data_IF_860279063833
#
_entry.id   IF_860279063833
#
_cell.length_a   1.000
_cell.length_b   1.000
_cell.length_c   1.000
_cell.angle_alpha   90.00
_cell.angle_beta   90.00
_cell.angle_gamma   90.00
#
_symmetry.space_group_name_H-M   'P 1'
#
loop_
_entity.id
_entity.type
_entity.pdbx_description
1 polymer ?
#
# COMPACT_ATOMS: atom_id res chain seq x y z
N UNK A 1 -59.64 0.46 6.63
CA UNK A 1 -58.46 0.02 6.65
C UNK A 1 -58.24 -0.40 5.34
N UNK A 2 -57.02 -0.56 4.90
CA UNK A 2 -56.25 -0.87 3.89
C UNK A 2 -54.53 -0.59 4.03
N UNK A 3 -54.23 -1.88 4.72
CA UNK A 3 -52.78 -2.12 4.71
C UNK A 3 -52.01 -2.57 3.60
N UNK A 4 -51.18 -1.60 3.30
CA UNK A 4 -49.91 -1.15 2.23
C UNK A 4 -49.37 -2.77 2.79
N UNK A 5 -49.04 -3.75 2.63
CA UNK A 5 -48.07 -5.18 2.42
C UNK A 5 -47.10 -4.41 1.73
N UNK A 6 -46.23 -3.88 2.00
CA UNK A 6 -44.63 -4.01 1.75
C UNK A 6 -44.28 -5.24 1.44
N UNK A 7 -44.12 -5.90 0.50
CA UNK A 7 -43.37 -6.88 0.03
C UNK A 7 -41.38 -6.71 -0.16
N UNK A 8 -40.92 -6.79 1.50
CA UNK A 8 -39.52 -6.57 0.87
C UNK A 8 -38.88 -8.08 0.59
N UNK A 9 -38.45 -7.59 -1.01
CA UNK A 9 -38.00 -8.61 -1.92
C UNK A 9 -36.39 -9.11 -1.28
N UNK A 10 -36.56 -9.58 -0.16
CA UNK A 10 -35.12 -10.83 0.13
C UNK A 10 -34.75 -10.77 -1.55
N UNK A 11 -33.66 -10.12 -1.94
CA UNK A 11 -32.62 -10.84 -3.01
C UNK A 11 -31.79 -11.54 -1.96
N UNK A 12 -31.89 -12.48 -2.37
CA UNK A 12 -30.56 -13.63 -1.80
C UNK A 12 -29.99 -13.15 -2.33
N UNK A 13 -29.17 -12.33 -2.10
CA UNK A 13 -27.20 -12.23 -2.61
C UNK A 13 -26.88 -13.42 -2.45
N UNK A 14 -26.90 -14.55 -3.42
CA UNK A 14 -26.22 -15.43 -3.45
C UNK A 14 -24.49 -15.00 -3.14
N UNK A 15 -23.79 -15.60 -2.15
CA UNK A 15 -22.45 -14.76 -1.74
C UNK A 15 -21.62 -16.11 -2.59
N UNK A 16 -21.68 -15.96 -3.87
CA UNK A 16 -20.37 -16.26 -4.66
C UNK A 16 -19.31 -15.24 -3.81
N UNK A 17 -18.44 -15.65 -2.94
CA UNK A 17 -16.82 -15.43 -2.97
C UNK A 17 -16.64 -15.08 -3.80
N UNK A 18 -16.24 -14.13 -4.92
CA UNK A 18 -15.86 -13.36 -5.98
C UNK A 18 -14.55 -13.95 -5.89
N UNK A 19 -13.87 -15.15 -6.41
CA UNK A 19 -12.24 -15.19 -6.19
C UNK A 19 -11.55 -14.53 -7.53
N UNK A 20 -10.65 -14.32 -6.53
CA UNK A 20 -9.55 -13.41 -7.63
C UNK A 20 -9.65 -14.24 -8.81
N UNK A 21 -9.47 -13.45 -10.04
CA UNK A 21 -9.72 -13.37 -11.40
C UNK A 21 -8.92 -12.68 -12.02
N UNK A 22 -8.13 -13.28 -13.45
CA UNK A 22 -6.97 -12.35 -14.18
C UNK A 22 -5.87 -12.80 -13.61
N UNK A 23 -5.42 -13.66 -12.48
CA UNK A 23 -4.16 -13.72 -11.35
C UNK A 23 -3.19 -14.16 -12.38
N UNK A 24 -2.33 -13.24 -12.71
CA UNK A 24 -1.00 -13.66 -13.01
C UNK A 24 0.05 -15.05 -12.34
N UNK A 25 0.71 -15.61 -13.01
CA UNK A 25 1.22 -16.68 -12.17
C UNK A 25 2.64 -15.78 -11.12
N UNK A 26 3.23 -15.38 -11.77
CA UNK A 26 3.61 -14.36 -10.47
C UNK A 26 3.66 -13.38 -11.41
N UNK A 27 4.52 -12.48 -10.12
CA UNK A 27 4.71 -10.73 -10.19
C UNK A 27 6.19 -10.51 -9.66
N UNK A 28 6.89 -9.82 -9.96
CA UNK A 28 8.04 -8.88 -9.85
C UNK A 28 7.83 -7.20 -8.98
N UNK A 29 8.19 -7.16 -7.89
CA UNK A 29 7.51 -5.67 -7.40
C UNK A 29 8.85 -5.25 -6.63
N UNK A 30 9.40 -4.84 -7.93
CA UNK A 30 10.87 -4.14 -7.32
C UNK A 30 11.89 -4.81 -6.64
N UNK A 31 12.20 -6.47 -7.49
CA UNK A 31 13.21 -7.27 -7.08
C UNK A 31 12.83 -8.37 -6.22
N UNK A 32 10.98 -8.02 -5.55
CA UNK A 32 10.14 -9.24 -4.81
C UNK A 32 9.64 -9.82 -5.74
N UNK A 33 9.68 -10.94 -5.54
CA UNK A 33 8.62 -11.91 -6.47
C UNK A 33 7.28 -12.27 -5.50
N UNK A 34 6.33 -12.66 -6.30
CA UNK A 34 5.20 -12.92 -5.10
C UNK A 34 4.47 -14.15 -6.42
N UNK A 35 3.87 -14.91 -5.76
CA UNK A 35 3.04 -16.23 -6.71
C UNK A 35 1.93 -15.92 -6.92
N UNK A 36 1.27 -16.25 -7.63
CA UNK A 36 -0.25 -16.53 -7.73
C UNK A 36 -1.09 -16.38 -6.39
N UNK A 37 -0.72 -17.10 -5.73
CA UNK A 37 -1.28 -17.52 -4.60
C UNK A 37 -1.47 -16.38 -3.51
N UNK A 38 -0.39 -15.59 -3.57
CA UNK A 38 -0.07 -14.01 -2.65
C UNK A 38 -1.27 -13.25 -3.17
N UNK A 39 -1.34 -13.15 -4.57
CA UNK A 39 -2.11 -12.23 -5.24
C UNK A 39 -3.17 -12.33 -5.13
N UNK A 40 -3.81 -13.85 -5.45
CA UNK A 40 -4.82 -14.03 -4.75
C UNK A 40 -5.65 -13.46 -3.45
N UNK A 41 -4.54 -14.61 -2.61
CA UNK A 41 -5.18 -13.95 -1.17
C UNK A 41 -5.04 -12.54 -1.07
N UNK A 42 -3.89 -12.03 -1.28
CA UNK A 42 -4.58 -10.41 -1.12
C UNK A 42 -5.94 -9.71 -2.05
N UNK A 43 -6.23 -10.35 -2.70
CA UNK A 43 -7.25 -9.47 -3.58
C UNK A 43 -8.85 -10.43 -2.58
N UNK A 44 -9.10 -11.36 -2.50
CA UNK A 44 -10.29 -11.87 -1.64
C UNK A 44 -9.93 -11.36 -0.45
N UNK A 45 -8.93 -11.22 0.26
CA UNK A 45 -8.99 -10.41 1.75
C UNK A 45 -9.56 -8.96 1.36
N UNK A 46 -9.33 -7.80 0.18
CA UNK A 46 -9.73 -6.71 0.43
C UNK A 46 -11.31 -6.76 -0.11
N UNK A 47 -11.54 -7.74 -0.80
CA UNK A 47 -13.13 -7.97 -1.25
C UNK A 47 -13.75 -8.24 -0.42
N UNK A 48 -13.26 -9.32 1.19
CA UNK A 48 -14.00 -9.30 2.10
C UNK A 48 -13.94 -7.94 2.90
N UNK A 49 -13.13 -7.78 3.09
CA UNK A 49 -13.03 -6.68 4.01
C UNK A 49 -13.98 -5.63 3.65
N UNK A 50 -14.23 -5.37 2.20
CA UNK A 50 -14.90 -4.16 1.99
C UNK A 50 -16.79 -4.42 2.16
N UNK A 51 -16.57 -5.88 2.22
CA UNK A 51 -17.69 -6.31 1.87
C UNK A 51 -18.32 -6.43 3.80
N UNK A 52 -17.20 -7.03 4.55
CA UNK A 52 -17.60 -6.96 6.31
C UNK A 52 -17.46 -5.19 6.69
N UNK A 53 -16.86 -4.58 6.32
CA UNK A 53 -16.12 -3.27 6.60
C UNK A 53 -15.65 -3.47 7.69
N UNK A 54 -14.47 -4.50 7.90
CA UNK A 54 -13.82 -5.02 8.47
C UNK A 54 -11.87 -4.38 8.04
N UNK A 55 -11.88 -3.19 7.63
CA UNK A 55 -10.65 -2.55 7.03
C UNK A 55 -9.22 -2.68 8.17
N UNK A 56 -8.55 -3.52 7.82
CA UNK A 56 -6.86 -3.54 8.29
C UNK A 56 -6.10 -2.28 7.88
N UNK A 57 -6.05 -1.28 9.01
CA UNK A 57 -5.30 0.27 8.53
C UNK A 57 -6.41 0.89 7.59
N UNK A 58 -7.48 0.98 7.47
CA UNK A 58 -8.55 1.47 6.33
C UNK A 58 -8.09 1.08 5.11
N UNK A 59 -7.43 -0.55 4.76
CA UNK A 59 -7.66 -0.76 3.45
C UNK A 59 -8.64 -1.92 2.94
N UNK A 60 -9.16 -1.92 1.79
CA UNK A 60 -8.40 -1.57 1.07
C UNK A 60 -8.80 0.21 0.40
N UNK A 61 -8.02 1.26 -0.37
CA UNK A 61 -8.06 1.93 -0.97
C UNK A 61 -8.28 2.29 -2.31
N UNK A 62 -8.98 3.30 -2.95
CA UNK A 62 -9.68 3.47 -3.75
C UNK A 62 -7.86 4.18 -4.88
N UNK A 63 -8.00 2.97 -6.13
CA UNK A 63 -6.32 3.25 -6.59
C UNK A 63 -7.40 4.45 -7.62
N UNK A 64 -5.87 5.12 -8.07
CA UNK A 64 -6.22 6.48 -9.39
C UNK A 64 -5.27 6.06 -10.25
N UNK A 65 -5.39 5.79 -11.75
CA UNK A 65 -4.31 5.81 -13.18
C UNK A 65 -3.87 7.51 -12.99
N UNK A 66 -2.43 7.17 -12.73
CA UNK A 66 -1.69 8.45 -12.82
C UNK A 66 -0.89 8.00 -14.05
N UNK A 67 -1.02 8.44 -15.45
CA UNK A 67 0.16 8.03 -16.27
C UNK A 67 1.58 8.23 -16.00
N UNK A 68 1.67 9.29 -15.09
CA UNK A 68 3.25 9.76 -14.75
C UNK A 68 3.64 8.38 -13.77
N UNK A 69 2.73 7.61 -12.87
CA UNK A 69 3.27 6.61 -12.58
C UNK A 69 3.90 5.52 -13.64
N UNK A 70 3.32 5.55 -14.78
CA UNK A 70 3.88 4.42 -15.85
C UNK A 70 3.57 2.95 -15.14
N UNK A 71 2.09 3.02 -14.71
CA UNK A 71 1.76 1.40 -14.38
C UNK A 71 0.64 1.04 -15.51
N UNK A 72 1.09 -0.10 -16.39
CA UNK A 72 0.02 -0.55 -17.16
C UNK A 72 -1.01 -1.64 -16.21
N UNK A 73 -2.55 -0.97 -16.62
CA UNK A 73 -3.27 -1.89 -15.85
C UNK A 73 -3.83 -2.44 -17.05
N UNK A 74 -3.93 -4.16 -16.43
CA UNK A 74 -4.37 -4.97 -17.20
C UNK A 74 -5.80 -5.50 -17.47
N UNK A 75 -6.31 -5.32 -16.48
CA UNK A 75 -7.88 -4.97 -16.84
C UNK A 75 -8.96 -4.15 -17.83
N UNK A 76 -9.71 -5.32 -18.30
CA UNK A 76 -10.46 -4.01 -19.66
C UNK A 76 -11.40 -3.65 -18.86
N UNK A 77 -11.33 -3.40 -18.01
CA UNK A 77 -12.48 -2.47 -16.96
C UNK A 77 -12.46 -1.05 -16.61
N UNK A 78 -13.18 0.15 -16.85
CA UNK A 78 -13.17 1.23 -16.23
C UNK A 78 -13.48 1.66 -14.89
N UNK A 79 -12.32 1.31 -13.94
CA UNK A 79 -12.90 1.65 -13.08
C UNK A 79 -14.22 1.50 -12.31
N UNK A 80 -14.30 1.38 -11.24
CA UNK A 80 -12.89 2.38 -9.96
C UNK A 80 -12.02 1.31 -9.56
N UNK A 81 -10.62 1.32 -9.91
CA UNK A 81 -9.82 0.60 -9.26
C UNK A 81 -9.77 0.64 -7.68
N UNK A 82 -9.48 -0.39 -6.81
CA UNK A 82 -8.81 -0.39 -5.82
C UNK A 82 -7.36 -0.86 -5.30
N UNK A 83 -6.81 -0.71 -4.50
CA UNK A 83 -5.68 -1.18 -3.81
C UNK A 83 -5.47 -1.77 -2.18
N UNK A 84 -5.01 -3.58 -2.92
CA UNK A 84 -4.75 -3.55 -1.06
C UNK A 84 -3.01 -4.30 -1.16
N UNK A 85 -2.21 -4.15 0.13
CA UNK A 85 -1.10 -4.22 0.07
C UNK A 85 -0.63 -5.80 -0.16
N UNK A 86 0.11 -6.07 -0.88
CA UNK A 86 0.57 -6.90 -1.46
C UNK A 86 1.82 -8.10 -0.32
N UNK A 87 1.72 -8.98 0.00
CA UNK A 87 2.85 -9.30 1.19
C UNK A 87 2.90 -11.28 0.85
N UNK A 88 3.89 -11.69 1.29
CA UNK A 88 4.00 -13.18 1.14
C UNK A 88 3.41 -14.01 2.73
N UNK A 89 2.70 -15.12 2.42
CA UNK A 89 2.35 -15.76 3.35
C UNK A 89 0.85 -15.37 4.16
N UNK A 90 0.24 -14.82 3.58
CA UNK A 90 -1.21 -13.97 3.74
C UNK A 90 -1.65 -12.96 3.46
N UNK A 91 -2.66 -12.52 4.04
CA UNK A 91 -3.56 -11.21 3.84
C UNK A 91 -2.53 -10.16 4.57
N UNK A 92 -2.05 -8.83 4.32
CA UNK A 92 -2.17 -7.96 5.18
C UNK A 92 -3.35 -7.85 6.37
N UNK A 93 -3.05 -7.52 7.44
CA UNK A 93 -3.40 -7.51 8.70
C UNK A 93 -2.67 -6.21 9.74
N UNK A 94 -3.03 -5.49 10.36
CA UNK A 94 -2.87 -4.60 11.07
C UNK A 94 -4.13 -3.91 11.81
N UNK A 95 -4.25 -4.65 13.14
CA UNK A 95 -5.27 -4.03 14.62
C UNK A 95 -4.95 -3.35 14.85
N UNK A 96 -5.87 -2.46 15.65
CA UNK A 96 -5.72 -1.24 15.97
C UNK A 96 -4.96 -0.73 17.42
N UNK A 97 -4.43 -2.17 18.07
CA UNK A 97 -4.02 -2.47 19.09
C UNK A 97 -2.03 -2.69 18.93
N UNK A 98 -2.07 -2.80 17.45
CA UNK A 98 -0.42 -3.33 17.10
C UNK A 98 -0.59 -2.80 15.45
N UNK A 99 0.11 -2.07 15.42
CA UNK A 99 0.03 -1.15 14.17
C UNK A 99 1.18 -2.26 13.42
N UNK A 100 0.68 -2.98 11.92
CA UNK A 100 1.61 -3.72 11.27
C UNK A 100 1.96 -2.98 10.41
N UNK A 101 3.19 -2.26 9.34
CA UNK A 101 3.41 -2.09 7.57
C UNK A 101 3.08 -2.49 6.81
N UNK A 102 2.08 -2.01 5.74
CA UNK A 102 1.19 -2.40 5.17
C UNK A 102 2.60 -2.99 3.45
N UNK A 103 3.80 -2.43 3.60
CA UNK A 103 4.79 -2.79 2.89
C UNK A 103 4.70 -1.93 1.69
N UNK A 104 5.72 -1.93 0.67
CA UNK A 104 5.51 -1.26 -0.94
C UNK A 104 4.31 -1.55 -1.90
N UNK A 105 4.19 -2.94 -1.68
CA UNK A 105 3.95 -3.31 -2.84
C UNK A 105 2.55 -3.66 -2.53
N UNK A 106 1.39 -3.29 -3.97
CA UNK A 106 -0.24 -3.59 -4.24
C UNK A 106 -0.06 -4.21 -4.72
N UNK A 107 -1.79 -4.80 -4.70
CA UNK A 107 -2.50 -5.38 -5.50
C UNK A 107 -3.22 -4.08 -6.16
N UNK A 108 -3.46 -3.72 -7.42
CA UNK A 108 -4.32 -3.10 -7.73
C UNK A 108 -5.77 -4.13 -8.73
N UNK A 109 -6.77 -3.52 -8.22
CA UNK A 109 -7.88 -4.84 -8.72
C UNK A 109 -9.46 -4.24 -8.97
N UNK A 110 -10.05 -4.48 -9.78
CA UNK A 110 -11.90 -4.13 -9.72
C UNK A 110 -12.56 -4.10 -8.48
N UNK A 111 -13.69 -3.73 -8.39
CA UNK A 111 -14.44 -3.85 -7.16
C UNK A 111 -14.84 -5.50 -7.34
N UNK A 112 -14.95 -5.97 -8.37
CA UNK A 112 -15.42 -7.45 -8.39
C UNK A 112 -14.21 -8.04 -8.15
N UNK A 113 -13.25 -8.12 -8.12
CA UNK A 113 -12.26 -8.86 -8.08
C UNK A 113 -11.33 -9.10 -9.38
N UNK A 114 -11.13 -8.40 -10.11
CA UNK A 114 -10.24 -8.62 -11.45
C UNK A 114 -9.10 -8.18 -10.77
N UNK A 115 -7.93 -9.12 -11.09
CA UNK A 115 -6.68 -8.03 -11.12
C UNK A 115 -6.22 -7.60 -12.53
N UNK A 116 -5.59 -6.43 -12.00
CA UNK A 116 -5.42 -5.48 -13.06
C UNK A 116 -3.51 -5.14 -13.44
N UNK A 117 -3.19 -4.97 -12.06
CA UNK A 117 -1.62 -4.78 -11.97
C UNK A 117 -0.83 -5.40 -10.40
N UNK A 118 0.27 -5.25 -10.70
CA UNK A 118 0.82 -5.41 -9.36
C UNK A 118 1.85 -4.14 -9.37
N UNK A 119 1.37 -2.84 -8.68
CA UNK A 119 2.41 -2.03 -8.08
C UNK A 119 3.00 -1.89 -7.06
N UNK A 120 4.56 -0.90 -7.27
CA UNK A 120 5.20 -0.45 -6.44
C UNK A 120 4.92 0.69 -5.54
N UNK A 121 4.27 1.25 -4.18
CA UNK A 121 4.28 2.65 -4.01
C UNK A 121 5.27 3.43 -4.04
N UNK A 122 4.22 4.58 -4.60
CA UNK A 122 5.62 5.66 -5.38
C UNK A 122 6.67 5.39 -4.26
N UNK A 123 6.57 6.26 -3.09
CA UNK A 123 7.48 6.14 -1.85
C UNK A 123 8.41 5.14 -2.00
N UNK A 124 8.62 3.85 -2.53
CA UNK A 124 9.36 2.93 -2.56
C UNK A 124 10.28 2.87 -4.12
N UNK A 125 9.43 3.41 -5.42
CA UNK A 125 9.97 3.31 -6.79
C UNK A 125 10.75 4.44 -6.72
N UNK A 126 10.50 5.44 -5.80
CA UNK A 126 10.99 6.64 -5.53
C UNK A 126 12.80 6.88 -4.96
N UNK A 127 12.43 5.76 -3.62
CA UNK A 127 13.66 5.08 -2.88
C UNK A 127 14.69 4.20 -4.10
N UNK A 128 13.89 3.40 -4.53
CA UNK A 128 14.64 2.65 -5.89
C UNK A 128 15.64 3.43 -6.51
N UNK A 129 15.02 4.22 -7.50
CA UNK A 129 15.10 5.49 -8.18
C UNK A 129 16.36 5.94 -7.82
N UNK A 130 16.25 6.27 -6.48
CA UNK A 130 17.40 7.18 -5.48
C UNK A 130 18.64 6.31 -5.51
N UNK A 131 18.20 5.33 -5.11
CA UNK A 131 19.02 4.30 -4.84
C UNK A 131 19.89 3.77 -6.16
N UNK A 132 19.31 3.43 -7.14
CA UNK A 132 20.20 3.72 -8.53
C UNK A 132 20.87 4.34 -9.28
N UNK A 133 20.53 5.93 -8.63
CA UNK A 133 21.70 6.80 -8.85
C UNK A 133 22.65 7.01 -8.15
N UNK A 134 22.46 6.85 -6.84
CA UNK A 134 23.39 7.24 -6.04
C UNK A 134 24.62 6.43 -6.05
N UNK A 135 26.18 6.88 -5.76
CA UNK A 135 26.77 5.92 -5.62
C UNK A 135 26.72 5.51 -4.45
N UNK A 136 27.36 4.46 -3.86
CA UNK A 136 27.92 3.74 -2.96
C UNK A 136 28.66 4.26 -1.97
N UNK A 137 28.14 4.86 -0.79
CA UNK A 137 28.82 6.29 0.41
C UNK A 137 28.06 7.01 -0.05
N UNK A 138 27.31 7.69 -0.94
CA UNK A 138 26.34 8.14 -1.22
C UNK A 138 25.11 8.80 -0.50
N UNK A 139 24.69 9.98 -0.31
CA UNK A 139 23.75 10.19 0.71
C UNK A 139 22.65 11.04 0.11
N UNK A 140 21.31 10.71 0.91
CA UNK A 140 20.30 11.24 0.65
C UNK A 140 19.41 12.42 2.19
N UNK A 141 19.10 13.73 1.74
CA UNK A 141 18.88 14.16 3.14
C UNK A 141 17.36 14.39 2.97
N UNK A 142 16.63 14.04 3.95
CA UNK A 142 14.98 14.41 4.13
C UNK A 142 14.47 15.31 5.38
N UNK A 143 13.39 15.86 5.18
CA UNK A 143 12.61 16.01 6.45
C UNK A 143 10.99 15.46 6.86
N UNK A 144 10.95 15.22 7.76
CA UNK A 144 9.72 14.56 8.30
C UNK A 144 8.68 15.25 9.06
N UNK A 145 7.55 15.31 8.66
CA UNK A 145 6.63 15.86 10.34
C UNK A 145 6.34 14.40 11.22
N UNK A 146 6.38 13.52 11.28
CA UNK A 146 6.95 12.86 12.23
C UNK A 146 8.30 12.83 13.03
N UNK A 147 8.44 12.54 14.23
CA UNK A 147 9.61 12.53 14.88
C UNK A 147 10.63 11.21 14.78
N UNK A 148 9.61 9.89 14.22
CA UNK A 148 10.42 8.91 14.04
C UNK A 148 9.40 8.12 12.74
N UNK A 149 9.33 8.36 11.20
CA UNK A 149 8.88 8.42 10.63
C UNK A 149 8.96 6.44 9.99
N UNK A 150 7.70 6.03 9.80
CA UNK A 150 7.54 4.53 9.13
C UNK A 150 8.20 3.87 7.71
N UNK A 151 8.13 5.34 6.90
CA UNK A 151 9.12 5.24 5.74
C UNK A 151 10.50 4.80 6.31
N UNK A 152 11.20 5.65 7.62
CA UNK A 152 12.70 5.41 7.27
C UNK A 152 12.48 3.58 7.32
N UNK A 153 12.14 3.05 7.21
CA UNK A 153 12.70 1.23 7.23
C UNK A 153 12.63 1.22 5.97
N UNK A 154 11.91 1.49 4.87
CA UNK A 154 12.00 1.66 3.35
C UNK A 154 13.06 1.90 2.98
N UNK A 155 14.02 2.97 3.15
CA UNK A 155 15.63 3.71 3.04
C UNK A 155 16.08 2.13 3.48
N UNK A 156 16.23 1.64 4.63
CA UNK A 156 16.55 0.65 5.10
C UNK A 156 16.41 -0.87 4.34
N UNK A 157 15.23 -1.06 4.05
CA UNK A 157 15.04 -2.16 3.08
C UNK A 157 16.04 -2.31 1.65
N UNK A 158 15.81 -1.01 1.13
CA UNK A 158 16.33 -0.36 -0.26
C UNK A 158 17.79 -0.37 -0.17
N UNK A 159 18.73 -0.52 0.32
CA UNK A 159 19.79 -0.95 1.26
C UNK A 159 20.57 0.69 1.40
N UNK A 160 20.19 1.16 2.03
CA UNK A 160 20.28 2.34 2.87
C UNK A 160 20.94 2.07 4.60
N UNK A 161 21.65 2.63 4.97
CA UNK A 161 21.78 2.96 6.24
C UNK A 161 21.14 4.22 6.80
N UNK A 162 19.93 4.61 7.46
CA UNK A 162 19.24 5.33 7.73
C UNK A 162 20.09 6.03 9.24
N UNK A 163 20.32 7.48 9.13
CA UNK A 163 20.18 7.80 10.74
C UNK A 163 19.13 9.07 10.95
N UNK A 164 19.34 9.48 12.41
CA UNK A 164 18.51 10.65 12.55
C UNK A 164 19.74 11.44 12.85
N UNK A 165 19.75 12.50 11.86
CA UNK A 165 20.38 13.75 12.14
C UNK A 165 20.07 15.22 13.17
N UNK A 166 18.44 15.09 13.29
CA UNK A 166 18.10 15.75 13.87
C UNK A 166 16.31 15.61 14.31
N UNK A 167 16.12 14.83 15.70
CA UNK A 167 14.99 14.75 16.53
C UNK A 167 14.06 15.80 17.11
N UNK A 168 12.83 16.62 16.10
CA UNK A 168 12.36 18.06 17.62
C UNK A 168 12.11 17.58 19.06
N UNK A 169 12.64 18.26 19.73
CA UNK A 169 12.72 18.30 20.92
C UNK A 169 11.37 19.34 21.60
N UNK A 170 10.53 19.25 22.68
CA UNK A 170 9.58 20.09 22.86
C UNK A 170 9.85 21.30 23.87
N UNK A 171 10.09 22.57 22.91
CA UNK A 171 10.64 23.82 24.08
C UNK A 171 11.92 24.06 22.60
N UNK A 172 12.51 22.83 21.88
CA UNK A 172 13.82 23.55 21.26
C UNK A 172 13.38 23.70 19.86
N UNK A 173 13.69 24.54 19.15
CA UNK A 173 13.66 24.64 18.05
C UNK A 173 15.02 24.35 17.10
N UNK A 174 14.79 23.26 15.96
CA UNK A 174 15.30 21.84 15.18
C UNK A 174 16.02 23.19 14.44
N UNK A 175 15.64 24.09 13.56
CA UNK A 175 16.46 25.01 12.11
C UNK A 175 15.85 26.44 12.24
N UNK A 176 15.46 27.08 13.30
CA UNK A 176 14.44 28.03 13.41
C UNK A 176 13.48 28.34 12.41
N UNK A 177 13.26 27.87 11.41
CA UNK A 177 12.15 27.60 10.14
C UNK A 177 11.26 26.47 10.71
N UNK A 178 10.40 26.30 11.66
CA UNK A 178 10.04 25.41 12.45
C UNK A 178 8.83 24.65 11.79
N UNK A 179 9.24 23.81 10.79
CA UNK A 179 7.94 23.33 9.98
C UNK A 179 8.08 21.27 10.67
N UNK A 180 9.61 20.50 10.68
CA UNK A 180 9.44 19.47 10.53
C UNK A 180 9.74 19.12 11.69
N UNK A 181 9.27 17.75 12.17
CA UNK A 181 9.80 17.02 13.43
C UNK A 181 10.39 16.33 13.48
N UNK A 182 11.49 15.78 12.12
CA UNK A 182 12.40 15.47 12.09
C UNK A 182 13.33 15.19 11.21
N UNK A 183 14.88 15.30 10.49
CA UNK A 183 15.26 15.16 9.60
C UNK A 183 16.51 14.29 10.03
N UNK A 184 16.66 13.59 8.47
CA UNK A 184 17.45 12.28 8.33
C UNK A 184 18.33 11.94 7.44
N UNK A 185 19.19 11.27 7.76
CA UNK A 185 20.23 10.76 6.50
C UNK A 185 19.99 9.75 6.06
N UNK A 186 19.90 9.38 4.79
CA UNK A 186 20.36 7.49 4.17
C UNK A 186 21.36 7.93 3.26
N UNK A 187 22.26 7.04 4.11
CA UNK A 187 23.82 6.51 3.33
C UNK A 187 23.68 5.23 2.35
N UNK A 188 23.81 5.47 1.06
CA UNK A 188 23.87 4.00 0.35
C UNK A 188 24.94 2.97 0.45
N UNK A 189 24.93 1.96 1.19
CA UNK A 189 25.67 0.86 1.49
C UNK A 189 26.24 0.05 0.30
#
# INVERSE_FOLDING_TARGET
>A
MQFFSTLLALAAIASSALAASNVPSETNCGGRGYSSDDIAIAINAAVRDAQSGNYPDNYPHQYYDDPSENVSLSCDGNGPYYEFPLVTNGPYYSPKSNYVSPGPDRVVYTGNGVYCASSISDLDREIVEMHRVIKTGGVVFYRSAGKRPWYNQRFEKAGFKVEAVHIRETGKPTDNVNMYGSFYRATKI
#
